data_IF_006516512198
#
_entry.id   IF_006516512198
#
_cell.length_a   1.000
_cell.length_b   1.000
_cell.length_c   1.000
_cell.angle_alpha   90.00
_cell.angle_beta   90.00
_cell.angle_gamma   90.00
#
_symmetry.space_group_name_H-M   'P 1'
#
loop_
_entity.id
_entity.type
_entity.pdbx_description
1 polymer ?
#
# COMPACT_ATOMS: atom_id res chain seq x y z
N UNK A 1 7.57 2.95 -6.06
CA UNK A 1 8.11 2.68 -4.95
C UNK A 1 7.40 1.59 -3.46
N UNK A 2 8.72 1.28 -3.17
CA UNK A 2 9.19 0.01 -2.14
C UNK A 2 9.12 0.34 -0.37
N UNK A 3 8.11 0.17 0.41
CA UNK A 3 8.56 -0.31 1.75
C UNK A 3 8.91 -1.18 2.50
N UNK A 4 9.55 -1.16 3.14
CA UNK A 4 10.25 -2.73 3.99
C UNK A 4 9.97 -2.35 5.22
N UNK A 5 9.11 -3.27 5.97
CA UNK A 5 9.21 -2.89 7.43
C UNK A 5 9.83 -3.80 8.07
N UNK A 6 11.15 -4.31 8.54
CA UNK A 6 11.76 -5.32 9.41
C UNK A 6 10.99 -5.41 10.59
N UNK A 7 10.61 -6.93 11.24
CA UNK A 7 9.90 -7.43 12.43
C UNK A 7 8.46 -6.64 12.66
N UNK A 8 7.99 -6.88 11.31
CA UNK A 8 6.26 -6.07 11.29
C UNK A 8 5.73 -7.18 10.74
N UNK A 9 4.48 -7.49 11.38
CA UNK A 9 3.74 -8.67 10.49
C UNK A 9 2.49 -7.87 9.20
N UNK A 10 1.68 -8.49 8.84
CA UNK A 10 1.08 -8.55 7.94
C UNK A 10 0.08 -7.13 8.70
N UNK A 11 -0.52 -7.11 9.37
CA UNK A 11 -1.53 -6.29 10.10
C UNK A 11 -1.01 -5.17 10.53
N UNK A 12 0.07 -5.48 11.33
CA UNK A 12 0.65 -3.89 11.37
C UNK A 12 1.26 -3.13 10.37
N UNK A 13 1.66 -3.69 8.83
CA UNK A 13 2.18 -3.22 7.95
C UNK A 13 0.85 -2.61 7.56
N UNK A 14 0.01 -2.72 7.15
CA UNK A 14 -1.42 -2.77 6.50
C UNK A 14 -1.95 -1.71 7.54
N UNK A 15 -1.74 -1.54 8.87
CA UNK A 15 -2.05 -0.47 10.12
C UNK A 15 -1.24 0.91 9.28
N UNK A 16 0.03 0.57 9.46
CA UNK A 16 0.97 1.43 9.35
C UNK A 16 0.81 3.05 7.83
N UNK A 17 0.43 1.44 6.72
CA UNK A 17 0.33 1.95 5.17
C UNK A 17 -1.23 2.83 5.14
N UNK A 18 -2.36 2.16 6.11
CA UNK A 18 -3.12 3.11 6.26
C UNK A 18 -3.11 4.85 7.11
N UNK A 19 -2.38 4.44 8.01
CA UNK A 19 -2.07 5.85 8.59
C UNK A 19 -1.09 6.65 7.30
N UNK A 20 -0.05 6.40 6.71
CA UNK A 20 0.32 6.73 5.90
C UNK A 20 -0.22 7.70 4.74
N UNK A 21 -1.44 6.59 4.42
CA UNK A 21 -2.34 6.23 2.73
C UNK A 21 -3.11 7.85 3.97
N UNK A 22 -3.86 8.22 4.93
CA UNK A 22 -4.91 9.20 5.60
C UNK A 22 -3.72 10.59 5.55
N UNK A 23 -2.86 10.28 6.13
CA UNK A 23 -1.55 11.31 6.37
C UNK A 23 -1.31 12.52 4.91
N UNK A 24 -1.09 11.29 3.85
CA UNK A 24 -0.92 12.47 2.60
C UNK A 24 -2.53 12.19 1.77
N UNK A 25 -3.43 12.15 2.18
CA UNK A 25 -4.85 11.83 1.48
C UNK A 25 -4.90 13.77 2.50
N UNK A 26 -4.68 13.88 3.12
CA UNK A 26 -4.69 15.27 4.34
C UNK A 26 -4.34 16.82 3.58
N UNK A 27 -3.39 16.27 2.57
CA UNK A 27 -2.11 17.33 2.59
C UNK A 27 -2.86 18.32 1.30
N UNK A 28 -3.22 19.17 1.57
CA UNK A 28 -2.92 20.08 0.35
C UNK A 28 -1.45 20.89 -0.50
N UNK A 29 -1.41 19.81 -1.31
CA UNK A 29 -0.23 20.09 -2.64
C UNK A 29 -0.55 21.57 -2.89
N UNK A 30 0.18 22.57 -3.70
CA UNK A 30 0.14 23.85 -4.52
C UNK A 30 1.02 24.16 -5.41
N UNK A 31 0.39 24.48 -6.48
CA UNK A 31 1.42 24.32 -7.97
C UNK A 31 1.03 25.84 -8.40
N UNK A 32 1.61 25.95 -9.61
CA UNK A 32 1.37 27.26 -10.37
C UNK A 32 -0.09 27.03 -11.18
N UNK A 33 -0.71 25.73 -10.97
CA UNK A 33 -2.39 25.53 -11.24
C UNK A 33 -3.11 25.84 -10.12
N UNK A 34 -2.64 26.13 -9.37
CA UNK A 34 -3.67 26.14 -7.57
C UNK A 34 -3.04 24.98 -6.76
N UNK A 35 -4.22 24.83 -6.03
CA UNK A 35 -4.11 23.59 -5.29
C UNK A 35 -4.89 22.32 -5.08
N UNK A 36 -4.19 20.87 -4.67
CA UNK A 36 -4.47 19.93 -5.23
C UNK A 36 -4.45 18.96 -4.23
N UNK A 37 -4.95 17.67 -4.13
CA UNK A 37 -4.59 16.72 -3.45
C UNK A 37 -4.69 15.47 -3.62
N UNK A 38 -3.83 14.45 -3.71
CA UNK A 38 -3.28 13.43 -4.24
C UNK A 38 -3.93 12.37 -3.13
N UNK A 39 -4.41 10.86 -3.52
CA UNK A 39 -4.18 9.90 -2.76
C UNK A 39 -3.48 8.87 -3.16
N UNK A 40 -2.87 7.80 -2.32
CA UNK A 40 -2.66 6.47 -2.82
C UNK A 40 -3.21 5.54 -2.32
N UNK A 41 -2.50 4.72 -2.86
CA UNK A 41 -2.86 2.90 -2.40
C UNK A 41 -1.41 2.30 -2.34
N UNK A 42 -1.61 1.23 -1.85
CA UNK A 42 -1.18 0.43 -1.65
C UNK A 42 -1.69 -1.44 -1.45
N UNK A 43 -0.37 -1.79 -1.85
CA UNK A 43 -0.32 -3.78 -1.52
C UNK A 43 -0.02 -3.84 -0.52
N UNK A 44 0.24 -4.75 0.22
CA UNK A 44 0.64 -5.22 1.33
C UNK A 44 0.98 -7.04 1.35
N UNK A 45 2.43 -7.35 1.49
CA UNK A 45 2.87 -8.66 1.85
C UNK A 45 3.74 -8.83 2.30
N UNK A 46 3.67 -9.99 3.39
CA UNK A 46 4.35 -10.41 4.19
C UNK A 46 5.21 -11.70 3.84
N UNK A 47 6.61 -11.60 4.80
CA UNK A 47 7.52 -12.58 4.82
C UNK A 47 7.46 -13.33 5.81
N UNK A 48 7.58 -14.62 6.06
CA UNK A 48 7.47 -15.57 4.89
C UNK A 48 5.89 -16.19 4.75
N UNK A 49 4.80 -15.11 5.36
CA UNK A 49 3.25 -16.11 4.47
C UNK A 49 2.78 -16.12 3.49
N UNK A 50 3.49 -14.43 2.33
CA UNK A 50 2.55 -14.55 1.19
C UNK A 50 3.77 -14.43 0.05
N UNK A 51 4.69 -15.18 0.44
CA UNK A 51 6.22 -15.52 -0.52
C UNK A 51 7.68 -16.03 0.50
N UNK A 52 8.16 -16.72 -0.06
CA UNK A 52 9.74 -16.85 0.46
C UNK A 52 10.52 -16.23 -0.11
N UNK A 53 10.77 -15.72 -0.99
CA UNK A 53 11.79 -14.86 -1.37
C UNK A 53 11.14 -13.53 -2.20
N UNK A 54 12.48 -11.98 -2.40
CA UNK A 54 12.17 -11.23 -2.80
C UNK A 54 11.25 -11.29 -3.90
N UNK A 55 11.05 -11.93 -5.30
CA UNK A 55 10.38 -11.93 -6.06
C UNK A 55 8.71 -12.24 -6.25
N UNK A 56 8.42 -13.21 -5.27
CA UNK A 56 6.85 -13.34 -5.07
C UNK A 56 6.41 -12.73 -4.03
N UNK A 57 7.42 -12.42 -2.94
CA UNK A 57 6.38 -10.55 -2.52
C UNK A 57 6.17 -9.77 -2.59
N UNK A 58 6.95 -9.42 -3.68
CA UNK A 58 7.07 -8.29 -4.61
C UNK A 58 5.64 -8.48 -5.07
N UNK A 59 5.85 -9.95 -6.06
CA UNK A 59 4.88 -10.43 -7.15
C UNK A 59 2.99 -9.58 -6.07
N UNK A 60 3.26 -10.36 -5.06
CA UNK A 60 2.09 -10.37 -4.21
C UNK A 60 1.58 -9.37 -4.02
N UNK A 61 2.21 -8.39 -3.58
CA UNK A 61 2.20 -6.81 -3.16
C UNK A 61 1.93 -5.97 -4.35
N UNK A 62 2.32 -6.28 -5.29
CA UNK A 62 1.72 -5.42 -6.81
C UNK A 62 0.18 -5.96 -7.01
N UNK A 63 0.43 -7.33 -6.69
CA UNK A 63 -1.41 -7.54 -7.32
C UNK A 63 -2.07 -7.28 -5.93
N UNK A 64 -1.44 -7.24 -4.67
CA UNK A 64 -2.52 -6.65 -4.22
C UNK A 64 -2.92 -4.77 -4.34
N UNK A 65 -1.75 -4.38 -4.25
CA UNK A 65 -2.28 -2.97 -4.79
C UNK A 65 -2.81 -2.99 -6.31
N UNK A 66 -2.99 -3.59 -7.20
CA UNK A 66 -3.60 -3.73 -8.71
C UNK A 66 -4.80 -3.49 -8.14
N UNK A 67 -5.62 -4.85 -7.60
CA UNK A 67 -7.06 -4.84 -6.62
C UNK A 67 -7.53 -3.60 -6.25
N UNK A 68 -6.65 -2.65 -5.37
CA UNK A 68 -7.13 -1.55 -4.72
C UNK A 68 -7.68 -0.42 -6.21
N UNK A 69 -6.41 -0.69 -7.35
CA UNK A 69 -6.90 0.36 -8.47
C UNK A 69 -7.98 0.13 -9.09
N UNK A 70 -8.26 -1.49 -8.89
CA UNK A 70 -9.96 -2.01 -9.73
C UNK A 70 -10.93 -1.42 -8.72
N UNK A 71 -10.71 -1.44 -7.44
CA UNK A 71 -11.63 -1.56 -6.54
C UNK A 71 -11.84 0.16 -5.92
N UNK A 72 -11.57 1.11 -6.63
CA UNK A 72 -12.04 2.57 -6.14
C UNK A 72 -10.85 3.45 -5.56
N UNK A 73 -9.54 2.88 -5.58
CA UNK A 73 -8.38 3.28 -5.14
C UNK A 73 -8.16 4.00 -3.64
N UNK A 74 -7.56 4.87 -3.34
CA UNK A 74 -7.92 5.05 -2.07
C UNK A 74 -7.64 4.47 -1.03
N UNK A 75 -6.84 3.11 -1.28
CA UNK A 75 -6.96 2.03 0.12
C UNK A 75 -5.59 0.99 0.33
N UNK A 76 -5.20 0.51 0.87
CA UNK A 76 -4.64 -0.23 1.44
C UNK A 76 -5.38 -2.02 1.53
N UNK A 77 -4.72 -2.91 0.95
CA UNK A 77 -4.51 -4.73 1.05
C UNK A 77 -3.95 -5.17 1.06
N UNK A 78 -3.91 -6.23 2.16
CA UNK A 78 -3.31 -7.11 1.95
C UNK A 78 -3.41 -8.36 1.35
N UNK A 79 -2.39 -8.96 0.83
CA UNK A 79 -2.65 -10.16 -0.51
C UNK A 79 -3.37 -11.38 0.23
N UNK A 80 -3.35 -11.66 1.54
CA UNK A 80 -4.29 -12.95 2.25
C UNK A 80 -5.77 -12.37 2.34
N UNK A 81 -5.80 -11.25 1.93
CA UNK A 81 -7.59 -10.87 1.64
C UNK A 81 -8.09 -10.59 0.51
N UNK A 82 -6.78 -10.47 -0.33
CA UNK A 82 -7.82 -10.63 -2.17
C UNK A 82 -7.02 -11.75 -2.97
N UNK A 83 -6.30 -12.36 -2.64
CA UNK A 83 -5.62 -13.63 -2.97
C UNK A 83 -5.77 -15.13 -2.03
#
# INVERSE_FOLDING_TARGET
FVLVLPDTDGAGAEHFANELRKEIGALTMTSEHGSFNVTISMGVAEFPADGRCRNELLERADQALYFCKEHGRNCVRRWSQVG
#
